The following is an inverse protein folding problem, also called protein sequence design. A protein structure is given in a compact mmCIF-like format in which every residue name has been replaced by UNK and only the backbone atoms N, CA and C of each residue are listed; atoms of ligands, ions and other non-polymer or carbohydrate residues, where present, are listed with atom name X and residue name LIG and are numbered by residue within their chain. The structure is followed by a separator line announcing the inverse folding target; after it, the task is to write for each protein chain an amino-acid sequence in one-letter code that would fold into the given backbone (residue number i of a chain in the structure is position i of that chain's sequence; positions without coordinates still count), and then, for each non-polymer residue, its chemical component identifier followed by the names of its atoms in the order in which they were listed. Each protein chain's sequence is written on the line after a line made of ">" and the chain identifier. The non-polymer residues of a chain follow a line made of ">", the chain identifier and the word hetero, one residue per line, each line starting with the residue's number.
data_IF_794188848148
#
_entry.id   IF_794188848148
#
_cell.length_a   1.000
_cell.length_b   1.000
_cell.length_c   1.000
_cell.angle_alpha   90.00
_cell.angle_beta   90.00
_cell.angle_gamma   90.00
#
_symmetry.space_group_name_H-M   'P 1'
#
loop_
_entity.id
_entity.type
_entity.pdbx_description
1 polymer ?
#
# COMPACT_ATOMS: atom_id res chain seq x y z
N UNK A 1 -5.92 -10.82 16.94
CA UNK A 1 -5.30 -12.33 15.73
C UNK A 1 -5.93 -12.37 14.24
N UNK A 2 -7.09 -12.78 14.68
CA UNK A 2 -8.34 -13.10 13.31
C UNK A 2 -8.16 -12.32 12.28
N UNK A 3 -8.22 -10.64 12.85
CA UNK A 3 -8.48 -9.71 11.59
C UNK A 3 -7.04 -9.48 11.09
N UNK A 4 -6.09 -9.65 12.03
CA UNK A 4 -4.35 -9.52 11.37
C UNK A 4 -4.50 -10.78 10.03
N UNK A 5 -4.82 -11.57 10.22
CA UNK A 5 -4.62 -12.57 10.18
C UNK A 5 -5.75 -12.89 8.44
N UNK A 6 -6.78 -12.39 8.59
CA UNK A 6 -8.02 -12.53 7.72
C UNK A 6 -7.07 -10.80 6.71
N UNK A 7 -6.13 -10.14 7.34
CA UNK A 7 -5.74 -8.89 6.19
C UNK A 7 -4.36 -9.39 5.31
N UNK A 8 -3.88 -10.25 6.33
CA UNK A 8 -2.38 -10.88 5.91
C UNK A 8 -2.95 -12.10 4.59
N UNK A 9 -4.11 -12.75 4.86
CA UNK A 9 -4.71 -13.71 3.81
C UNK A 9 -5.50 -13.24 2.90
N UNK A 10 -5.74 -12.16 2.69
CA UNK A 10 -5.48 -11.26 1.66
C UNK A 10 -4.43 -11.00 0.55
N UNK A 11 -4.21 -12.02 0.11
CA UNK A 11 -3.37 -12.12 -1.06
C UNK A 11 -2.77 -10.94 -1.96
N UNK A 12 -1.82 -10.37 -1.78
CA UNK A 12 -1.61 -9.26 -3.18
C UNK A 12 -2.44 -9.57 -3.92
N UNK A 13 -3.70 -8.28 -4.65
CA UNK A 13 -4.40 -9.10 -6.01
C UNK A 13 -3.01 -9.22 -6.94
N UNK A 14 -3.15 -10.62 -6.71
CA UNK A 14 -1.69 -11.13 -8.43
C UNK A 14 -2.58 -11.16 -9.22
N UNK A 15 -2.26 -9.96 -10.60
CA UNK A 15 -3.53 -10.33 -11.39
C UNK A 15 -2.89 -11.26 -12.57
N UNK A 16 -1.87 -12.18 -12.00
CA UNK A 16 -1.08 -13.33 -12.63
C UNK A 16 -0.31 -13.82 -12.15
N UNK A 17 -0.02 -15.14 -12.36
CA UNK A 17 0.97 -16.23 -11.65
C UNK A 17 2.13 -15.71 -11.52
N UNK A 18 2.67 -15.33 -10.60
CA UNK A 18 4.00 -14.70 -10.34
C UNK A 18 5.29 -16.40 -10.67
N UNK A 19 5.85 -16.23 -11.98
CA UNK A 19 7.16 -17.10 -11.29
C UNK A 19 8.34 -16.85 -10.50
N UNK A 20 8.69 -17.74 -10.21
CA UNK A 20 9.80 -17.67 -8.74
C UNK A 20 10.91 -16.68 -9.51
N UNK A 21 11.38 -15.63 -8.97
CA UNK A 21 11.49 -14.15 -8.78
C UNK A 21 11.05 -13.07 -9.93
N UNK A 22 10.02 -13.43 -10.05
CA UNK A 22 9.04 -12.21 -10.98
C UNK A 22 8.74 -11.15 -9.39
N UNK A 23 8.81 -9.76 -9.92
CA UNK A 23 8.20 -8.63 -8.96
C UNK A 23 7.05 -9.15 -9.16
N UNK A 24 6.45 -8.41 -7.79
CA UNK A 24 4.60 -7.93 -7.59
C UNK A 24 4.47 -7.03 -9.15
N UNK A 25 2.59 -6.97 -8.85
CA UNK A 25 2.25 -5.91 -9.66
C UNK A 25 2.64 -4.81 -9.40
N UNK A 26 2.75 -3.90 -10.70
CA UNK A 26 2.92 -2.51 -10.54
C UNK A 26 1.18 -1.82 -9.89
N UNK A 27 1.29 -0.70 -9.35
CA UNK A 27 -0.07 -0.72 -8.59
C UNK A 27 -0.09 1.20 -8.97
N UNK A 28 -1.35 1.59 -9.35
CA UNK A 28 -1.66 3.24 -9.45
C UNK A 28 -2.96 3.17 -8.35
N UNK A 29 -2.41 4.24 -7.62
CA UNK A 29 -3.15 4.46 -6.27
C UNK A 29 -3.63 5.64 -6.54
N UNK A 30 -5.02 5.84 -6.08
CA UNK A 30 -6.17 6.78 -6.48
C UNK A 30 -6.59 7.26 -5.41
N UNK A 31 -6.49 8.75 -5.11
CA UNK A 31 -7.51 9.24 -3.73
C UNK A 31 -7.83 10.53 -4.23
N UNK A 32 -8.92 10.81 -3.81
CA UNK A 32 -9.71 12.53 -3.75
C UNK A 32 -9.38 12.78 -1.99
N UNK A 33 -8.45 12.53 -1.65
CA UNK A 33 -8.10 12.91 -0.14
C UNK A 33 -9.38 12.88 0.60
N UNK A 34 -10.36 13.85 1.08
CA UNK A 34 -11.46 14.00 1.88
C UNK A 34 -12.71 14.47 1.03
N UNK A 35 -12.29 14.55 -0.45
CA UNK A 35 -13.53 14.84 -0.96
C UNK A 35 -14.29 15.81 -1.16
N UNK A 36 -13.53 17.10 -0.86
CA UNK A 36 -13.81 18.75 -1.21
C UNK A 36 -13.45 18.97 -2.52
N UNK A 37 -14.10 19.32 -3.89
CA UNK A 37 -14.08 19.58 -4.83
C UNK A 37 -13.66 20.74 -5.06
N UNK A 38 -13.52 21.59 -4.10
CA UNK A 38 -12.74 22.84 -3.74
C UNK A 38 -11.83 22.86 -3.06
N UNK A 39 -10.85 22.14 -2.60
CA UNK A 39 -10.22 22.42 -1.66
C UNK A 39 -8.88 21.20 -1.94
N UNK A 40 -9.60 19.63 -2.94
CA UNK A 40 -8.68 18.74 -2.35
C UNK A 40 -8.64 18.10 -4.24
N UNK A 41 -7.81 18.09 -4.45
CA UNK A 41 -7.16 17.64 -5.91
C UNK A 41 -7.46 15.85 -6.01
N UNK A 42 -7.72 15.43 -7.19
CA UNK A 42 -7.63 13.63 -7.36
C UNK A 42 -5.39 13.73 -7.52
N UNK A 43 -5.18 13.12 -6.31
CA UNK A 43 -4.24 12.12 -6.30
C UNK A 43 -3.65 10.82 -7.33
N UNK A 44 -3.07 11.30 -8.06
CA UNK A 44 -2.56 9.61 -8.77
C UNK A 44 -1.08 9.68 -8.24
N UNK A 45 -0.81 8.79 -8.25
CA UNK A 45 0.56 7.90 -7.75
C UNK A 45 0.92 6.48 -8.49
N UNK A 46 1.61 6.45 -9.15
CA UNK A 46 2.05 4.92 -9.58
C UNK A 46 3.05 4.61 -8.73
N UNK A 47 3.13 3.40 -9.16
CA UNK A 47 4.33 2.73 -7.70
C UNK A 47 4.76 1.60 -8.86
N UNK A 48 5.72 1.23 -9.23
CA UNK A 48 6.15 0.31 -9.69
C UNK A 48 6.40 -0.96 -8.88
N UNK A 49 6.85 -2.13 -9.67
CA UNK A 49 6.71 -3.81 -8.88
C UNK A 49 7.74 -3.63 -8.25
N UNK A 50 8.60 -3.25 -7.97
CA UNK A 50 9.83 -2.75 -6.89
C UNK A 50 8.95 -1.48 -5.44
N UNK A 51 8.06 -1.72 -5.23
CA UNK A 51 7.68 -0.79 -4.03
C UNK A 51 7.60 0.73 -4.43
N UNK A 52 8.94 1.49 -5.73
CA UNK A 52 9.33 2.52 -5.64
C UNK A 52 8.06 3.29 -6.19
N UNK A 53 7.93 4.68 -5.79
CA UNK A 53 7.06 5.66 -6.70
C UNK A 53 7.89 6.13 -8.21
N UNK A 54 7.22 5.89 -9.15
CA UNK A 54 8.03 6.68 -10.22
C UNK A 54 7.52 7.91 -10.55
N UNK A 55 5.81 7.99 -10.27
CA UNK A 55 5.29 9.43 -11.01
C UNK A 55 4.13 9.62 -10.31
N UNK A 56 3.93 10.55 -9.75
CA UNK A 56 2.67 11.48 -8.80
C UNK A 56 2.49 12.50 -9.87
N UNK A 57 0.50 12.50 -9.71
CA UNK A 57 -0.14 13.71 -10.39
C UNK A 57 -0.98 14.15 -9.46
N UNK A 58 -1.71 15.24 -9.96
CA UNK A 58 -2.89 16.21 -9.44
C UNK A 58 -3.52 16.41 -10.12
N UNK A 59 -5.02 15.86 -10.32
CA UNK A 59 -5.79 15.81 -11.16
C UNK A 59 -7.48 16.65 -10.54
N UNK A 60 -7.63 17.68 -11.01
CA UNK A 60 -9.03 18.32 -10.13
C UNK A 60 -10.28 17.55 -9.99
N UNK A 61 -10.83 17.14 -11.06
CA UNK A 61 -11.32 15.88 -11.54
C UNK A 61 -11.53 15.20 -12.86
N UNK A 62 -12.38 14.10 -12.71
CA UNK A 62 -12.29 13.43 -13.64
C UNK A 62 -13.93 13.34 -14.41
N UNK A 63 -14.27 14.57 -14.73
CA UNK A 63 -15.11 14.72 -15.52
C UNK A 63 -14.95 15.83 -16.78
N UNK A 64 -13.70 16.77 -16.39
CA UNK A 64 -13.28 17.44 -17.69
C UNK A 64 -12.86 17.17 -18.61
N UNK A 65 -12.43 17.03 -19.90
CA UNK A 65 -11.71 16.77 -20.97
C UNK A 65 -10.47 16.59 -20.74
N UNK A 66 -10.03 17.33 -20.52
CA UNK A 66 -8.36 17.85 -20.41
C UNK A 66 -7.61 16.98 -19.32
N UNK A 67 -8.26 16.91 -18.10
CA UNK A 67 -7.94 15.75 -16.90
C UNK A 67 -8.31 14.50 -17.11
N UNK A 68 -9.04 14.18 -18.24
CA UNK A 68 -9.43 12.57 -18.34
C UNK A 68 -8.16 12.42 -19.47
N UNK A 69 -7.99 13.43 -20.39
CA UNK A 69 -6.51 12.94 -21.61
C UNK A 69 -5.79 12.78 -20.45
N UNK A 70 -5.07 13.59 -19.05
CA UNK A 70 -4.04 13.42 -18.45
C UNK A 70 -4.14 12.05 -18.30
N UNK A 71 -5.36 11.81 -17.34
CA UNK A 71 -5.49 10.50 -16.90
C UNK A 71 -5.02 9.14 -17.71
N UNK A 72 -5.85 9.21 -19.12
CA UNK A 72 -5.82 8.07 -20.18
C UNK A 72 -4.02 8.30 -20.63
N UNK A 73 -3.51 9.32 -20.91
CA UNK A 73 -2.01 9.16 -21.07
C UNK A 73 -1.12 8.34 -20.00
N UNK A 74 -1.37 8.82 -18.92
CA UNK A 74 -0.64 8.21 -17.52
C UNK A 74 -0.74 6.40 -17.74
N UNK A 75 -2.43 6.12 -17.75
CA UNK A 75 -2.45 5.39 -17.84
C UNK A 75 -1.41 3.89 -19.24
N UNK A 76 -1.93 4.93 -20.46
CA UNK A 76 -1.35 4.42 -21.98
C UNK A 76 0.18 4.61 -21.51
N UNK A 77 0.88 5.39 -21.19
CA UNK A 77 2.19 5.11 -20.42
C UNK A 77 2.94 4.35 -19.55
N UNK A 78 2.44 4.15 -18.19
CA UNK A 78 2.50 3.22 -16.96
C UNK A 78 1.98 1.87 -17.21
N UNK A 79 0.66 1.83 -18.18
CA UNK A 79 0.63 0.39 -17.79
C UNK A 79 0.58 -0.45 -16.61
N UNK A 80 -0.43 0.06 -15.54
CA UNK A 80 -0.36 -0.24 -14.13
C UNK A 80 -1.25 -1.87 -14.25
N UNK A 81 -0.68 -2.68 -13.45
CA UNK A 81 -1.09 -4.24 -12.99
C UNK A 81 -2.87 -3.93 -12.57
N UNK A 82 -2.36 -2.84 -11.90
CA UNK A 82 -3.85 -2.88 -10.90
C UNK A 82 -4.01 -1.21 -10.27
N UNK A 83 -5.61 -0.87 -10.45
CA UNK A 83 -5.75 0.49 -9.66
C UNK A 83 -6.33 0.44 -8.10
N UNK A 84 -5.73 0.60 -7.37
CA UNK A 84 -6.48 0.86 -6.19
C UNK A 84 -6.83 1.81 -5.55
N UNK A 85 -8.43 2.26 -5.13
CA UNK A 85 -8.83 3.61 -4.98
C UNK A 85 -9.13 3.32 -3.22
N UNK A 86 -8.62 4.61 -2.91
CA UNK A 86 -8.85 4.96 -1.33
C UNK A 86 -9.41 6.48 -0.90
N UNK A 87 -9.35 6.68 0.22
CA UNK A 87 -10.12 7.93 0.80
C UNK A 87 -10.79 8.09 1.88
N UNK A 88 -11.10 9.36 2.46
CA UNK A 88 -11.17 9.27 3.79
C UNK A 88 -13.00 9.95 3.79
N UNK A 89 -13.62 9.26 2.47
CA UNK A 89 -15.07 9.69 2.66
C UNK A 89 -15.73 9.17 2.37
N UNK A 90 -17.20 9.12 2.05
CA UNK A 90 -17.83 8.24 0.93
C UNK A 90 -17.99 8.53 -0.53
N UNK A 91 -17.34 9.65 -0.46
CA UNK A 91 -17.10 10.12 -2.07
C UNK A 91 -15.99 9.31 -2.58
N UNK A 92 -15.35 8.26 -1.89
CA UNK A 92 -14.73 7.67 -2.29
C UNK A 92 -15.17 6.55 -3.59
N UNK A 93 -16.34 6.07 -2.72
CA UNK A 93 -17.29 5.16 -3.77
C UNK A 93 -17.74 5.92 -5.14
N UNK A 94 -18.07 7.51 -5.06
CA UNK A 94 -18.11 7.89 -6.24
C UNK A 94 -16.99 8.35 -6.97
N UNK A 95 -15.92 8.60 -6.51
CA UNK A 95 -14.52 8.14 -6.94
C UNK A 95 -14.54 6.60 -8.02
N UNK A 96 -14.63 5.47 -7.26
CA UNK A 96 -13.87 4.77 -7.75
C UNK A 96 -14.97 4.01 -9.05
N UNK A 97 -16.70 4.39 -9.10
CA UNK A 97 -17.28 4.28 -9.72
C UNK A 97 -16.94 5.12 -10.89
N UNK A 98 -16.58 6.37 -11.01
CA UNK A 98 -16.44 6.74 -12.17
C UNK A 98 -14.62 6.19 -12.87
N UNK A 99 -14.30 6.22 -12.37
CA UNK A 99 -12.49 5.53 -12.35
C UNK A 99 -12.88 3.87 -13.44
N UNK A 100 -13.88 2.87 -12.81
CA UNK A 100 -14.34 2.02 -13.35
C UNK A 100 -15.15 2.37 -15.26
N UNK A 101 -15.69 3.50 -15.23
CA UNK A 101 -16.36 3.95 -15.80
C UNK A 101 -15.54 4.29 -16.81
N UNK A 102 -14.22 4.68 -16.78
CA UNK A 102 -13.50 5.10 -17.74
C UNK A 102 -12.73 4.33 -18.03
N UNK A 103 -12.38 2.93 -17.05
CA UNK A 103 -11.34 2.20 -17.15
C UNK A 103 -12.34 0.96 -18.40
N UNK A 104 -13.83 1.39 -18.97
CA UNK A 104 -14.51 0.55 -19.82
C UNK A 104 -14.44 1.22 -20.96
N UNK A 105 -13.78 2.58 -20.98
CA UNK A 105 -13.76 3.37 -22.46
C UNK A 105 -15.48 3.99 -22.83
N UNK A 106 -15.87 4.36 -24.06
CA UNK A 106 -17.10 4.97 -24.23
C UNK A 106 -17.98 3.38 -24.94
N UNK A 107 -18.99 3.74 -24.88
CA UNK A 107 -19.97 1.95 -25.46
C UNK A 107 -19.31 2.15 -27.03
N UNK A 108 -19.45 1.13 -27.87
CA UNK A 108 -19.51 1.52 -29.15
C UNK A 108 -21.20 1.45 -29.41
N UNK A 109 -20.78 1.61 -30.64
CA UNK A 109 -22.11 2.18 -31.73
C UNK A 109 -23.17 1.15 -31.62
N UNK A 110 -22.51 -0.01 -31.44
CA UNK A 110 -23.32 -1.17 -30.90
C UNK A 110 -24.29 -1.59 -29.77
N UNK A 111 -23.42 -0.61 -28.71
CA UNK A 111 -24.06 -0.45 -27.31
C UNK A 111 -23.49 -1.51 -26.41
N UNK A 112 -22.47 -2.56 -26.64
CA UNK A 112 -21.87 -3.15 -25.54
C UNK A 112 -20.91 -2.73 -25.04
N UNK A 113 -20.90 -2.60 -23.46
CA UNK A 113 -20.20 -1.76 -22.22
C UNK A 113 -19.23 -2.70 -22.36
N UNK A 114 -18.84 -3.62 -23.11
CA UNK A 114 -17.99 -4.77 -22.43
C UNK A 114 -16.52 -4.39 -23.26
N UNK A 115 -16.89 -3.58 -24.48
CA UNK A 115 -15.64 -3.20 -25.20
C UNK A 115 -15.51 -2.08 -26.15
N UNK A 116 -15.64 -0.75 -25.53
CA UNK A 116 -15.82 0.30 -25.78
C UNK A 116 -14.08 0.21 -26.55
N UNK A 117 -13.99 1.72 -27.49
CA UNK A 117 -12.48 2.39 -28.19
C UNK A 117 -12.32 2.79 -26.66
N UNK A 118 -11.20 2.22 -26.17
CA UNK A 118 -9.96 2.80 -25.44
C UNK A 118 -10.23 2.45 -24.29
N UNK A 119 -10.90 0.87 -24.02
CA UNK A 119 -11.16 0.12 -22.93
C UNK A 119 -9.38 -0.30 -22.01
N UNK A 120 -9.32 -0.15 -21.09
CA UNK A 120 -7.94 -0.57 -20.21
C UNK A 120 -8.58 -1.84 -19.36
N UNK A 121 -7.74 -3.01 -19.57
CA UNK A 121 -7.88 -4.35 -18.91
C UNK A 121 -7.21 -3.81 -17.26
N UNK A 122 -7.67 -3.06 -16.57
CA UNK A 122 -6.80 -2.50 -15.41
C UNK A 122 -8.07 -3.18 -14.32
N UNK A 123 -7.74 -3.75 -13.38
CA UNK A 123 -8.99 -3.85 -12.33
C UNK A 123 -8.76 -3.11 -11.34
N UNK A 124 -9.84 -2.19 -11.07
CA UNK A 124 -10.22 -0.75 -10.20
C UNK A 124 -10.74 -1.77 -8.60
N UNK A 125 -10.06 -2.20 -7.46
CA UNK A 125 -10.02 -2.28 -6.39
C UNK A 125 -10.32 -1.52 -5.36
N UNK A 126 -10.74 -1.60 -3.99
CA UNK A 126 -10.78 -1.11 -2.73
C UNK A 126 -10.33 -1.93 -2.04
N UNK A 127 -9.12 -1.32 -1.01
CA UNK A 127 -8.97 -2.33 0.06
C UNK A 127 -8.72 -1.38 1.26
N UNK A 128 -8.47 -1.72 2.44
CA UNK A 128 -7.84 -1.28 3.67
C UNK A 128 -7.11 -0.48 3.58
N UNK A 129 -7.75 0.97 4.31
CA UNK A 129 -6.26 1.52 4.14
C UNK A 129 -6.27 2.18 5.28
N UNK A 130 -6.00 1.49 6.51
CA UNK A 130 -5.55 1.30 8.24
C UNK A 130 -4.21 1.79 7.66
N UNK A 131 -3.32 1.14 7.09
CA UNK A 131 -2.00 1.14 6.89
C UNK A 131 -1.43 2.29 6.54
N UNK A 132 -2.12 2.28 5.57
CA UNK A 132 -1.49 3.78 4.57
C UNK A 132 -1.71 4.77 5.10
N UNK A 133 -3.06 4.76 6.13
CA UNK A 133 -3.32 6.16 6.96
C UNK A 133 -2.33 6.18 8.54
N UNK A 134 -1.79 5.25 8.63
CA UNK A 134 -0.53 5.38 9.65
C UNK A 134 0.54 5.60 8.88
N UNK A 135 0.65 5.34 7.45
CA UNK A 135 2.12 6.00 6.87
C UNK A 135 2.37 7.08 6.39
N UNK A 136 1.08 7.65 6.12
CA UNK A 136 1.31 9.14 5.59
C UNK A 136 1.74 10.39 6.33
N UNK A 137 1.72 9.96 8.48
CA UNK A 137 1.93 10.44 9.20
C UNK A 137 3.43 9.83 9.38
N UNK A 138 4.32 8.76 9.65
CA UNK A 138 5.20 7.96 9.72
C UNK A 138 6.48 8.83 9.33
N UNK A 139 7.34 8.76 10.15
CA UNK A 139 8.61 9.14 10.19
C UNK A 139 9.27 8.36 9.08
N UNK A 140 9.16 7.51 8.83
CA UNK A 140 9.57 6.78 7.59
C UNK A 140 8.96 7.81 6.06
N UNK A 141 7.71 7.74 6.38
CA UNK A 141 6.80 8.52 5.02
C UNK A 141 7.44 10.05 4.48
N UNK A 142 7.85 10.77 6.02
CA UNK A 142 8.19 11.94 5.96
C UNK A 142 10.12 11.58 5.22
N UNK A 143 10.77 10.70 5.83
CA UNK A 143 11.87 10.89 5.69
C UNK A 143 12.37 10.62 4.11
N UNK A 144 11.52 9.38 3.28
CA UNK A 144 11.67 9.02 2.05
C UNK A 144 10.90 10.41 1.09
N UNK A 145 9.87 10.84 1.79
CA UNK A 145 9.10 11.82 0.40
C UNK A 145 8.64 13.39 1.45
N UNK A 146 9.76 14.21 1.74
CA UNK A 146 9.24 15.41 2.13
C UNK A 146 8.87 16.28 1.88
N UNK A 147 8.93 16.82 -0.08
CA UNK A 147 8.17 17.18 -0.41
C UNK A 147 6.20 17.06 -0.62
N UNK A 148 6.66 15.33 -0.79
CA UNK A 148 5.06 15.48 -0.98
C UNK A 148 4.34 15.79 -0.08
N UNK A 149 2.72 15.56 -0.95
CA UNK A 149 1.35 16.11 -0.01
C UNK A 149 1.39 14.79 1.28
N UNK A 150 0.60 15.32 2.42
CA UNK A 150 -0.02 13.64 3.09
C UNK A 150 -1.17 12.91 2.13
N UNK A 151 -1.45 13.26 0.61
CA UNK A 151 -2.35 12.64 0.24
C UNK A 151 -1.59 11.38 -0.52
N UNK A 152 -0.39 12.53 -1.17
CA UNK A 152 0.48 11.42 -1.58
C UNK A 152 1.19 9.93 -0.98
N UNK A 153 1.52 10.67 -0.17
CA UNK A 153 2.51 9.97 0.95
C UNK A 153 1.21 8.61 1.09
N UNK A 154 -0.08 8.80 1.27
CA UNK A 154 -0.94 7.88 1.44
C UNK A 154 -0.96 7.30 0.60
N UNK A 155 -1.09 7.45 -0.88
CA UNK A 155 -1.23 7.13 -1.99
C UNK A 155 -0.25 5.59 -2.34
N UNK A 156 1.11 6.28 -1.80
CA UNK A 156 2.10 5.44 -1.64
C UNK A 156 2.08 4.18 -0.94
N UNK A 157 1.45 4.39 0.42
CA UNK A 157 1.38 3.38 1.23
C UNK A 157 0.36 2.54 1.16
N UNK A 158 -1.09 2.94 0.69
CA UNK A 158 -1.83 2.12 -0.07
C UNK A 158 -1.84 1.67 -1.22
N UNK A 159 -0.44 1.83 -2.01
CA UNK A 159 -0.11 0.90 -3.21
C UNK A 159 1.08 -0.21 -2.64
N UNK A 160 1.60 -0.07 -2.05
CA UNK A 160 2.50 -0.82 -1.19
C UNK A 160 1.94 -1.78 -0.37
N UNK A 161 0.78 -1.31 0.10
CA UNK A 161 0.04 -2.03 1.22
C UNK A 161 -0.72 -3.16 -0.07
N UNK A 162 -1.19 -2.72 -1.46
CA UNK A 162 -1.64 -3.96 -2.42
C UNK A 162 -0.73 -4.79 -2.78
N UNK A 163 0.80 -4.22 -2.93
CA UNK A 163 1.50 -4.88 -3.10
C UNK A 163 2.34 -6.03 -2.37
N UNK A 164 2.28 -5.49 -0.71
CA UNK A 164 2.86 -6.88 0.29
C UNK A 164 2.31 -6.43 1.60
N UNK A 165 1.26 -6.84 1.91
CA UNK A 165 0.27 -5.97 3.65
C UNK A 165 1.26 -6.55 4.36
N UNK A 166 1.86 -7.34 4.46
CA UNK A 166 2.39 -7.62 5.91
C UNK A 166 4.02 -7.32 5.31
N UNK A 167 4.80 -7.23 4.61
CA UNK A 167 5.95 -5.99 4.82
C UNK A 167 5.52 -4.69 5.00
N UNK A 168 4.54 -4.27 5.05
CA UNK A 168 4.09 -2.68 5.18
C UNK A 168 3.35 -2.72 6.54
N UNK A 169 3.25 -3.87 7.44
CA UNK A 169 2.47 -3.67 8.65
C UNK A 169 3.77 -4.33 9.64
N UNK A 170 5.06 -5.04 8.87
CA UNK A 170 6.34 -4.70 9.23
C UNK A 170 7.38 -3.50 9.45
N UNK A 171 6.80 -2.82 8.04
CA UNK A 171 7.69 -1.89 8.33
C UNK A 171 7.04 -0.25 9.00
N UNK A 172 5.78 -0.41 9.47
CA UNK A 172 5.28 0.44 10.64
C UNK A 172 6.09 0.53 11.83
N UNK A 173 6.21 -0.70 12.48
CA UNK A 173 7.25 -1.10 13.17
C UNK A 173 6.72 0.03 14.85
N UNK A 174 7.48 0.72 15.49
CA UNK A 174 7.23 1.77 16.48
C UNK A 174 6.15 3.13 15.86
N UNK A 175 5.75 3.01 14.75
CA UNK A 175 4.79 3.97 14.57
C UNK A 175 3.41 3.67 14.58
N UNK A 176 3.48 2.64 14.39
CA UNK A 176 1.75 2.12 14.59
C UNK A 176 1.44 2.44 16.33
N UNK A 177 2.25 2.65 17.20
CA UNK A 177 1.70 3.09 18.65
C UNK A 177 2.07 4.73 18.71
N UNK A 178 2.64 5.33 18.21
CA UNK A 178 3.16 6.70 18.15
C UNK A 178 2.31 7.53 17.61
N UNK A 179 1.62 6.81 16.08
CA UNK A 179 0.68 7.78 15.96
C UNK A 179 -0.81 6.79 16.43
N UNK A 180 -0.87 5.96 16.37
CA UNK A 180 -2.45 5.45 16.61
C UNK A 180 -2.84 6.02 17.90
N UNK A 181 -1.79 6.08 18.90
CA UNK A 181 -2.23 6.83 20.11
C UNK A 181 -2.43 8.25 19.91
N UNK A 182 -2.16 9.45 19.43
CA UNK A 182 -2.33 10.97 18.90
C UNK A 182 -3.38 10.87 19.39
N UNK A 183 -4.06 12.10 19.93
CA UNK A 183 -5.52 12.09 20.16
C UNK A 183 -6.73 12.72 18.77
N UNK A 184 -5.54 13.33 17.81
CA UNK A 184 -5.91 13.70 16.52
C UNK A 184 -5.89 12.23 15.61
N UNK A 185 -5.33 10.64 16.04
CA UNK A 185 -5.46 10.09 15.04
C UNK A 185 -6.16 8.84 16.00
N UNK A 186 -6.71 8.52 16.74
CA UNK A 186 -7.81 7.72 17.84
C UNK A 186 -8.42 6.88 16.87
N UNK A 187 -9.42 7.67 16.00
CA UNK A 187 -9.90 6.86 15.04
C UNK A 187 -9.35 5.88 13.95
N UNK A 188 -7.90 6.00 14.16
CA UNK A 188 -7.43 4.37 13.29
C UNK A 188 -7.27 3.66 14.45
N UNK A 189 -7.09 3.81 15.65
CA UNK A 189 -6.75 2.51 16.62
C UNK A 189 -8.41 1.86 17.00
N UNK A 190 -9.43 2.74 16.32
CA UNK A 190 -10.60 2.26 16.60
C UNK A 190 -11.54 1.34 15.49
N UNK A 191 -10.78 1.13 14.37
CA UNK A 191 -11.23 1.06 12.68
C UNK A 191 -10.07 -0.26 13.37
N UNK A 192 -8.64 -0.03 13.71
CA UNK A 192 -8.09 -1.48 13.46
C UNK A 192 -8.83 -2.28 14.78
N UNK A 193 -9.64 -2.46 15.08
CA UNK A 193 -10.14 -3.16 16.14
C UNK A 193 -11.75 -4.24 15.91
N UNK A 194 -11.55 -4.97 16.21
CA UNK A 194 -13.25 -5.44 16.10
C UNK A 194 -14.06 -4.70 16.84
N UNK A 195 -15.26 -4.63 16.52
CA UNK A 195 -16.46 -4.55 17.21
C UNK A 195 -17.15 -4.77 18.09
N UNK A 196 -16.59 -6.11 18.08
CA UNK A 196 -16.71 -6.88 19.55
C UNK A 196 -16.00 -6.50 20.88
N UNK A 197 -15.25 -5.68 20.95
CA UNK A 197 -13.98 -5.45 21.95
C UNK A 197 -14.51 -4.07 22.29
N UNK A 198 -16.21 -3.57 22.61
CA UNK A 198 -16.61 -2.50 23.03
C UNK A 198 -15.60 -2.10 24.46
N UNK A 199 -14.34 -2.54 24.54
CA UNK A 199 -13.92 -1.52 25.67
C UNK A 199 -13.17 -0.92 25.09
N UNK A 200 -13.21 0.43 24.16
CA UNK A 200 -12.02 0.94 23.23
C UNK A 200 -11.56 1.93 24.53
N UNK A 201 -12.05 2.23 25.34
CA UNK A 201 -11.68 3.22 26.45
C UNK A 201 -10.89 2.35 27.14
N UNK A 202 -10.79 1.17 27.45
CA UNK A 202 -9.54 0.51 28.22
C UNK A 202 -8.43 0.48 27.23
N UNK A 203 -8.52 0.52 26.17
CA UNK A 203 -7.24 0.59 24.96
C UNK A 203 -5.70 1.94 25.31
N UNK A 204 -6.62 3.15 25.91
CA UNK A 204 -6.02 4.14 25.93
C UNK A 204 -5.03 3.80 27.41
N UNK A 205 -5.38 2.59 28.15
CA UNK A 205 -4.96 2.19 29.27
C UNK A 205 -3.86 1.45 29.38
N UNK A 206 -3.64 0.41 27.88
CA UNK A 206 -2.89 -0.36 27.67
C UNK A 206 -1.27 0.27 27.33
N UNK A 207 -0.32 -0.14 28.05
CA UNK A 207 1.09 0.58 27.77
C UNK A 207 1.52 0.36 26.33
N UNK A 208 1.65 1.45 25.79
CA UNK A 208 2.36 1.24 24.06
C UNK A 208 3.36 0.17 24.17
N UNK A 209 4.22 0.05 25.09
CA UNK A 209 5.33 -1.23 24.98
C UNK A 209 4.69 -2.33 24.85
N UNK A 210 3.78 -2.93 25.55
CA UNK A 210 2.77 -3.94 25.52
C UNK A 210 2.53 -4.39 24.44
N UNK A 211 1.73 -2.65 23.60
CA UNK A 211 0.99 -2.90 22.48
C UNK A 211 2.19 -3.78 21.83
N UNK A 212 2.87 -2.36 21.48
CA UNK A 212 4.29 -2.65 19.96
C UNK A 212 5.03 -4.61 20.50
N UNK A 213 4.66 -5.20 21.72
CA UNK A 213 5.51 -6.26 21.82
C UNK A 213 4.16 -7.03 21.70
N UNK A 214 3.10 -7.16 21.65
CA UNK A 214 1.99 -7.81 21.31
C UNK A 214 1.97 -8.15 19.40
N UNK A 215 2.10 -7.00 18.99
CA UNK A 215 2.06 -6.97 17.62
C UNK A 215 3.38 -7.67 17.12
N UNK A 216 4.49 -7.00 17.67
CA UNK A 216 6.22 -8.05 17.35
C UNK A 216 5.49 -9.55 17.28
N UNK A 217 4.50 -9.78 18.27
CA UNK A 217 4.75 -11.28 18.28
C UNK A 217 3.73 -12.00 17.13
N UNK A 218 3.01 -10.75 16.96
CA UNK A 218 1.82 -11.39 15.48
C UNK A 218 2.62 -11.50 14.16
N UNK A 219 3.42 -10.53 14.64
CA UNK A 219 4.53 -10.18 13.26
C UNK A 219 5.37 -11.14 13.08
N UNK A 220 5.72 -12.07 13.96
CA UNK A 220 7.06 -13.52 13.67
C UNK A 220 5.77 -14.41 13.73
N UNK A 221 5.02 -14.22 14.57
CA UNK A 221 4.18 -15.62 14.16
C UNK A 221 3.59 -15.79 12.69
N UNK A 222 2.52 -14.38 11.82
CA UNK A 222 2.44 -14.41 10.63
C UNK A 222 3.35 -14.37 10.17
N UNK A 223 4.68 -13.78 9.92
CA UNK A 223 6.05 -14.12 9.22
C UNK A 223 6.42 -15.57 9.17
N UNK A 224 6.54 -16.04 10.12
CA UNK A 224 6.91 -18.13 9.92
C UNK A 224 6.15 -18.74 9.45
N UNK A 225 4.97 -18.17 9.34
CA UNK A 225 3.71 -18.91 8.48
C UNK A 225 3.65 -18.95 7.13
N UNK A 226 3.89 -17.30 6.44
CA UNK A 226 3.97 -17.36 5.20
C UNK A 226 5.43 -17.65 4.61
N UNK A 227 6.22 -17.06 5.37
CA UNK A 227 7.98 -17.11 4.93
C UNK A 227 8.30 -15.68 4.30
N UNK A 228 9.46 -15.86 4.07
CA UNK A 228 10.21 -14.46 3.14
C UNK A 228 11.47 -14.78 2.33
N UNK A 229 10.90 -14.02 1.43
CA UNK A 229 12.03 -14.37 0.08
C UNK A 229 13.45 -13.52 0.23
N UNK A 230 14.59 -14.45 0.67
CA UNK A 230 15.51 -13.51 0.79
C UNK A 230 16.00 -12.95 -0.43
N UNK A 231 16.19 -13.82 -1.23
CA UNK A 231 16.54 -13.15 -2.70
C UNK A 231 15.82 -12.10 -3.41
N UNK A 232 14.27 -11.27 -3.06
CA UNK A 232 14.28 -10.54 -2.77
C UNK A 232 14.35 -9.53 -2.02
N UNK A 233 14.59 -9.86 -0.79
CA UNK A 233 15.17 -9.15 0.39
C UNK A 233 16.54 -8.33 0.27
N UNK A 234 17.32 -9.03 -0.37
CA UNK A 234 18.69 -8.58 -1.00
C UNK A 234 18.58 -7.65 -2.15
N UNK A 235 17.72 -8.31 -2.78
CA UNK A 235 17.65 -7.30 -3.87
C UNK A 235 17.23 -5.70 -4.00
N UNK A 236 16.05 -5.47 -2.63
CA UNK A 236 15.51 -4.50 -2.45
C UNK A 236 15.65 -4.22 -1.00
N UNK A 237 15.42 -3.25 -0.68
CA UNK A 237 15.93 -2.81 0.72
C UNK A 237 14.56 -2.86 1.33
N UNK A 238 13.11 -2.49 0.13
CA UNK A 238 12.01 -2.32 0.78
C UNK A 238 11.48 -3.90 1.29
N UNK A 239 11.68 -4.49 1.24
CA UNK A 239 11.66 -6.18 1.49
C UNK A 239 12.25 -6.58 2.56
N UNK A 240 13.24 -5.56 3.13
CA UNK A 240 14.09 -5.97 4.01
C UNK A 240 13.79 -5.95 5.68
N UNK A 241 12.07 -5.34 5.87
CA UNK A 241 11.62 -5.15 6.95
C UNK A 241 10.70 -6.57 7.74
N UNK A 242 10.60 -7.67 6.74
CA UNK A 242 10.34 -8.94 7.49
C UNK A 242 11.41 -9.62 8.32
N UNK A 243 12.34 -9.56 7.30
CA UNK A 243 13.82 -10.31 8.07
C UNK A 243 14.12 -10.78 10.04
N UNK A 244 13.71 -9.49 10.16
CA UNK A 244 13.92 -9.42 11.60
C UNK A 244 12.85 -10.08 12.35
N UNK A 245 11.76 -10.35 11.78
CA UNK A 245 10.59 -10.98 12.50
C UNK A 245 10.83 -12.90 11.94
N UNK A 246 11.82 -13.19 11.12
CA UNK A 246 12.29 -14.74 11.10
C UNK A 246 12.42 -15.22 12.64
N UNK A 247 12.00 -16.24 12.66
CA UNK A 247 12.53 -16.90 13.97
C UNK A 247 14.05 -17.12 13.80
N UNK A 248 15.00 -16.43 14.90
CA UNK A 248 16.43 -16.88 15.45
C UNK A 248 16.88 -16.16 14.53
N UNK A 249 16.36 -14.93 13.47
CA UNK A 249 17.48 -14.37 12.67
C UNK A 249 17.59 -12.81 14.11
N UNK A 250 16.49 -12.22 14.36
CA UNK A 250 16.32 -11.03 14.70
C UNK A 250 16.99 -9.66 14.34
N UNK A 251 16.79 -8.38 14.40
CA UNK A 251 17.43 -7.61 13.40
C UNK A 251 18.63 -7.40 13.20
N UNK A 252 19.57 -7.87 14.21
CA UNK A 252 20.95 -7.47 14.06
C UNK A 252 21.79 -8.50 13.05
N UNK A 253 21.03 -9.84 13.44
CA UNK A 253 21.14 -11.07 12.20
C UNK A 253 20.98 -10.73 10.81
N UNK A 254 19.50 -10.26 10.95
CA UNK A 254 19.15 -10.09 9.58
C UNK A 254 19.80 -9.07 8.53
N UNK A 255 20.40 -8.20 9.34
CA UNK A 255 21.41 -6.62 8.84
C UNK A 255 22.58 -7.50 8.27
N UNK A 256 23.22 -8.46 9.37
CA UNK A 256 24.11 -8.87 9.22
C UNK A 256 24.16 -9.86 7.77
N UNK A 257 23.20 -10.49 7.45
CA UNK A 257 23.09 -11.71 6.73
C UNK A 257 22.33 -10.93 5.28
N UNK A 258 21.79 -9.93 5.07
CA UNK A 258 21.56 -8.91 3.91
C UNK A 258 22.87 -8.92 3.59
N UNK A 259 24.08 -7.96 4.21
CA UNK A 259 25.26 -7.73 3.74
C UNK A 259 25.80 -8.41 3.88
N UNK A 260 26.29 -9.93 3.95
CA UNK A 260 26.95 -10.97 3.73
C UNK A 260 26.96 -11.82 2.40
N UNK A 261 25.31 -11.80 2.07
CA UNK A 261 24.73 -12.21 0.56
C UNK A 261 24.94 -10.77 -0.43
N UNK A 262 24.94 -10.03 -0.05
CA UNK A 262 24.95 -8.93 -1.11
C UNK A 262 26.28 -8.93 -1.62
N UNK A 263 27.33 -8.71 -0.48
CA UNK A 263 28.91 -9.20 -0.86
C UNK A 263 29.50 -9.94 -1.64
N UNK A 264 28.71 -11.56 -1.72
CA UNK A 264 28.51 -12.56 -2.33
C UNK A 264 28.08 -12.83 -3.67
N UNK A 265 27.21 -11.81 -3.80
CA UNK A 265 26.42 -11.71 -5.43
C UNK A 265 27.66 -10.72 -5.95
N UNK A 266 27.89 -9.60 -6.00
CA UNK A 266 29.13 -8.76 -6.13
C UNK A 266 30.64 -9.35 -6.84
N UNK A 267 30.88 -10.17 -5.68
CA UNK A 267 32.32 -10.65 -5.96
C UNK A 267 31.81 -12.24 -7.53
N UNK A 268 30.85 -12.41 -7.17
CA UNK A 268 30.55 -13.46 -8.49
C UNK A 268 30.06 -12.92 -9.63
N UNK A 269 30.13 -11.94 -9.39
CA UNK A 269 29.48 -10.94 -11.33
C UNK A 269 31.26 -10.04 -11.39
N UNK A 270 31.88 -10.03 -10.64
CA UNK A 270 33.34 -9.38 -10.78
C UNK A 270 34.34 -10.43 -11.51
N UNK A 271 33.72 -12.17 -11.86
CA UNK A 271 34.51 -13.05 -11.87
C UNK A 271 34.16 -13.10 -13.61
#
# INVERSE_FOLDING_TARGET
>A
MLIFQQRVDVAPYITRELRIGESTSSVLAISWGKGDPHKDAITLVYVDEAGRMREHTKIDNLYDTDNIDEFVDLLTRRKPDVAVVGGFSIVTLKLMHRVKELFRGSPNQDGDPLRGEGAFDIPAIYVHDDVARIYQHSKRAADEFSALSPTAKYCVGLARYVQSPLNEFAALGPDITAISFDEDNQHLVRVSIPPLFFDVLRLQQVPKGKLLKAFEQVLVDVTNKVGVDVNRAVADSYYQHLLPFVCGLGPRKAQVLVKKIAAQVRDSITL
#
